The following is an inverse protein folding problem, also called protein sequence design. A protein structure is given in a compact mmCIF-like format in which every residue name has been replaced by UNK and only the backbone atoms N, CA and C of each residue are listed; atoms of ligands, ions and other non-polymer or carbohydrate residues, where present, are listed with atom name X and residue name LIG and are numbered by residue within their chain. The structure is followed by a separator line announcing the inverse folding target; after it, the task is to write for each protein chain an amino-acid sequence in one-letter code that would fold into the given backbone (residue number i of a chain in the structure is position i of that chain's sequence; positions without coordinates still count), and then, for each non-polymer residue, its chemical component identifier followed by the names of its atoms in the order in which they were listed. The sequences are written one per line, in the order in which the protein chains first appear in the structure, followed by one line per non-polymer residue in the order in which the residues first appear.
data_IF_728380715968
#
_entry.id   IF_728380715968
#
_cell.length_a   1.000
_cell.length_b   1.000
_cell.length_c   1.000
_cell.angle_alpha   90.00
_cell.angle_beta   90.00
_cell.angle_gamma   90.00
#
_symmetry.space_group_name_H-M   'P 1'
#
loop_
_entity.id
_entity.type
_entity.pdbx_description
1 polymer ?
#
# COMPACT_ATOMS: atom_id res chain seq x y z
N UNK A 1 -73.35 -22.78 52.76
CA UNK A 1 -72.84 -22.03 51.59
C UNK A 1 -71.66 -21.86 51.50
N UNK A 2 -69.96 -22.05 51.19
CA UNK A 2 -69.18 -22.24 51.68
C UNK A 2 -68.57 -22.14 50.14
N UNK A 3 -68.09 -20.90 49.30
CA UNK A 3 -67.71 -20.85 47.93
C UNK A 3 -66.29 -21.34 48.00
N UNK A 4 -66.03 -21.99 47.04
CA UNK A 4 -64.70 -22.62 46.86
C UNK A 4 -63.98 -21.92 45.79
N UNK A 5 -63.32 -21.40 46.09
CA UNK A 5 -62.10 -20.43 44.98
C UNK A 5 -61.12 -21.41 44.28
N UNK A 6 -61.27 -21.63 43.34
CA UNK A 6 -60.06 -22.38 42.66
C UNK A 6 -58.58 -21.12 42.15
N UNK A 7 -58.12 -21.37 42.28
CA UNK A 7 -56.69 -20.77 41.80
C UNK A 7 -56.08 -21.57 40.95
N UNK A 8 -55.73 -21.09 39.54
CA UNK A 8 -55.01 -21.32 38.82
C UNK A 8 -53.73 -20.96 38.65
N UNK A 9 -52.82 -21.73 38.95
CA UNK A 9 -51.35 -21.32 38.67
C UNK A 9 -50.77 -21.88 37.08
N UNK A 10 -50.83 -20.54 36.73
CA UNK A 10 -50.09 -20.80 35.16
C UNK A 10 -48.55 -20.65 35.55
N UNK A 11 -48.06 -21.28 35.01
CA UNK A 11 -46.89 -21.98 35.26
C UNK A 11 -46.08 -21.52 33.46
N UNK A 12 -45.35 -20.16 33.53
CA UNK A 12 -44.48 -19.68 32.65
C UNK A 12 -43.16 -20.29 32.53
N UNK A 13 -43.23 -20.80 31.44
CA UNK A 13 -41.73 -21.74 30.74
C UNK A 13 -41.38 -20.19 30.45
N UNK A 14 -40.40 -19.75 31.43
CA UNK A 14 -39.39 -18.88 30.41
C UNK A 14 -38.38 -20.19 29.95
N UNK A 15 -39.00 -19.71 28.05
CA UNK A 15 -37.37 -20.40 27.39
C UNK A 15 -36.61 -19.66 27.64
N UNK A 16 -35.30 -20.00 28.27
CA UNK A 16 -33.82 -19.10 27.79
C UNK A 16 -33.16 -19.90 26.66
N UNK A 17 -33.36 -18.69 25.51
CA UNK A 17 -32.98 -19.03 24.12
C UNK A 17 -31.38 -18.79 24.37
N UNK A 18 -30.92 -19.68 24.61
CA UNK A 18 -29.02 -19.54 24.63
C UNK A 18 -28.59 -18.84 23.27
N UNK A 19 -28.21 -17.55 23.37
CA UNK A 19 -27.70 -16.85 22.38
C UNK A 19 -26.39 -17.64 22.29
N UNK A 20 -25.95 -18.20 21.08
CA UNK A 20 -24.89 -18.29 20.89
C UNK A 20 -24.08 -17.45 20.42
N UNK A 21 -22.74 -17.34 21.50
CA UNK A 21 -22.03 -16.01 21.43
C UNK A 21 -21.78 -15.94 20.10
N UNK A 22 -21.75 -14.32 19.27
CA UNK A 22 -21.95 -14.33 18.48
C UNK A 22 -20.00 -14.47 17.86
N UNK A 23 -19.65 -14.80 16.60
CA UNK A 23 -19.23 -15.48 16.19
C UNK A 23 -17.90 -13.82 15.96
N UNK A 24 -16.81 -13.94 16.59
CA UNK A 24 -15.89 -12.55 16.30
C UNK A 24 -15.84 -12.14 15.30
N UNK A 25 -15.99 -11.64 14.36
CA UNK A 25 -15.57 -11.67 12.99
C UNK A 25 -14.19 -11.55 12.72
N UNK A 26 -13.39 -12.79 11.63
CA UNK A 26 -12.77 -12.33 11.45
C UNK A 26 -11.73 -11.13 11.27
N UNK A 27 -9.90 -10.47 11.89
CA UNK A 27 -10.11 -9.19 11.81
C UNK A 27 -9.59 -9.32 10.01
N UNK A 28 -10.27 -7.76 10.10
CA UNK A 28 -9.68 -7.62 7.90
C UNK A 28 -9.53 -6.19 8.13
N UNK A 29 -8.47 -6.02 7.14
CA UNK A 29 -7.94 -4.98 6.66
C UNK A 29 -8.75 -3.94 5.64
N UNK A 30 -8.94 -2.96 5.98
CA UNK A 30 -9.85 -1.39 5.66
C UNK A 30 -9.09 -1.08 4.58
N UNK A 31 -9.33 -1.05 3.42
CA UNK A 31 -8.98 -0.08 2.34
C UNK A 31 -9.83 0.84 1.88
N UNK A 32 -9.70 2.16 2.03
CA UNK A 32 -10.36 3.27 1.31
C UNK A 32 -9.18 3.94 -0.04
N UNK A 33 -9.68 3.36 -1.16
CA UNK A 33 -9.15 3.88 -2.57
C UNK A 33 -10.21 5.45 -2.93
N UNK A 34 -9.32 6.25 -3.03
CA UNK A 34 -10.32 7.69 -3.79
C UNK A 34 -10.06 8.05 -5.11
N UNK A 35 -9.42 7.04 -5.84
CA UNK A 35 -9.77 6.77 -7.07
C UNK A 35 -8.27 8.11 -7.93
N UNK A 36 -8.13 8.22 -9.06
CA UNK A 36 -7.10 8.86 -9.74
C UNK A 36 -8.34 10.09 -10.01
N UNK A 37 -7.35 11.22 -9.46
CA UNK A 37 -7.91 12.38 -10.26
C UNK A 37 -6.87 13.67 -10.38
N UNK A 38 -7.79 14.97 -10.95
CA UNK A 38 -6.43 15.99 -11.55
C UNK A 38 -6.53 17.06 -10.46
N UNK A 39 -5.37 17.27 -10.22
CA UNK A 39 -5.08 18.52 -9.40
C UNK A 39 -3.76 19.74 -9.88
N UNK A 40 -4.22 20.60 -9.56
CA UNK A 40 -3.04 21.22 -9.42
C UNK A 40 -2.38 21.42 -8.47
N UNK A 41 -0.97 21.29 -9.22
CA UNK A 41 0.33 21.25 -8.03
C UNK A 41 0.81 22.61 -7.24
N UNK A 42 0.38 22.51 -6.16
CA UNK A 42 0.36 23.36 -4.87
C UNK A 42 1.51 24.00 -4.07
N UNK A 43 1.81 24.88 -3.43
CA UNK A 43 2.56 25.33 -2.36
C UNK A 43 3.29 23.58 -1.96
N UNK A 44 4.28 24.01 -1.40
CA UNK A 44 5.37 22.49 -0.85
C UNK A 44 6.06 21.99 -1.78
N UNK A 45 5.40 21.98 -3.35
CA UNK A 45 5.93 21.03 -4.56
C UNK A 45 7.27 21.59 -4.80
N UNK A 46 8.08 21.10 -5.51
CA UNK A 46 9.49 21.78 -6.18
C UNK A 46 9.44 22.42 -6.95
N UNK A 47 9.65 23.67 -6.87
CA UNK A 47 9.01 24.91 -7.82
C UNK A 47 8.75 25.03 -8.71
N UNK A 48 9.92 23.96 -9.65
CA UNK A 48 9.76 24.07 -10.95
C UNK A 48 8.05 23.29 -11.30
N UNK A 49 7.36 22.62 -10.54
CA UNK A 49 6.27 21.74 -10.61
C UNK A 49 5.20 22.53 -9.82
N UNK A 50 5.55 23.84 -9.49
CA UNK A 50 4.00 24.52 -8.87
C UNK A 50 3.18 24.98 -9.72
N UNK A 51 1.77 25.10 -9.62
CA UNK A 51 1.09 25.18 -10.77
C UNK A 51 0.95 24.98 -11.73
N UNK A 52 1.70 23.35 -12.05
CA UNK A 52 1.34 22.65 -13.20
C UNK A 52 0.40 21.60 -12.96
N UNK A 53 -0.51 21.24 -13.76
CA UNK A 53 -1.66 20.13 -13.98
C UNK A 53 -0.69 18.98 -13.67
N UNK A 54 -1.40 18.20 -12.85
CA UNK A 54 -1.07 16.95 -12.13
C UNK A 54 -2.27 16.03 -11.86
N UNK A 55 -1.91 14.82 -11.84
CA UNK A 55 -2.79 13.55 -10.93
C UNK A 55 -2.53 12.99 -9.83
N UNK A 56 -3.42 13.02 -9.03
CA UNK A 56 -3.03 12.62 -7.46
C UNK A 56 -3.70 10.84 -7.39
N UNK A 57 -3.39 10.40 -6.57
CA UNK A 57 -4.37 8.75 -6.17
C UNK A 57 -3.92 8.72 -4.49
N UNK A 58 -5.09 8.08 -3.88
CA UNK A 58 -4.92 8.31 -2.27
C UNK A 58 -5.70 6.93 -1.94
N UNK A 59 -4.54 6.22 -1.19
CA UNK A 59 -5.34 4.76 -0.54
C UNK A 59 -4.93 4.70 0.74
N UNK A 60 -5.70 4.55 1.44
CA UNK A 60 -5.55 4.16 3.16
C UNK A 60 -5.43 2.65 3.10
N UNK A 61 -5.08 2.27 4.26
CA UNK A 61 -4.68 0.90 4.85
C UNK A 61 -5.13 1.16 5.98
N UNK A 62 -6.01 0.65 6.60
CA UNK A 62 -6.41 0.08 7.79
C UNK A 62 -5.99 -0.96 8.04
N UNK A 63 -5.01 -1.26 9.08
CA UNK A 63 -5.07 -2.82 9.68
C UNK A 63 -5.62 -2.65 11.60
N UNK A 64 -6.40 -2.33 12.22
CA UNK A 64 -6.53 -2.44 13.11
C UNK A 64 -5.70 -1.36 14.10
N UNK A 65 -4.81 -1.87 13.94
CA UNK A 65 -3.66 -1.38 14.85
C UNK A 65 -2.82 0.10 14.62
N UNK A 66 -3.00 -0.11 13.12
CA UNK A 66 -1.93 1.30 12.29
C UNK A 66 -2.97 1.69 10.91
N UNK A 67 -3.16 2.71 10.13
CA UNK A 67 -3.50 3.58 9.21
C UNK A 67 -2.03 4.12 8.67
N UNK A 68 -2.38 3.63 7.48
CA UNK A 68 -0.94 4.02 6.57
C UNK A 68 -1.79 4.59 5.07
N UNK A 69 -1.22 5.93 5.05
CA UNK A 69 -2.08 6.62 4.04
C UNK A 69 -0.86 6.49 2.51
N UNK A 70 -1.05 6.10 1.44
CA UNK A 70 0.06 5.78 0.38
C UNK A 70 -0.57 6.71 -0.57
N UNK A 71 0.06 7.82 -1.19
CA UNK A 71 -0.49 8.50 -2.57
C UNK A 71 0.66 8.34 -4.03
N UNK A 72 0.15 8.28 -4.86
CA UNK A 72 1.01 9.03 -5.81
C UNK A 72 0.92 9.90 -6.32
N UNK A 73 1.95 10.90 -6.40
CA UNK A 73 1.32 12.30 -7.19
C UNK A 73 2.48 12.91 -8.08
N UNK A 74 1.99 13.09 -9.71
CA UNK A 74 2.82 13.59 -10.55
C UNK A 74 2.46 14.93 -11.26
N UNK A 75 3.22 15.73 -11.36
CA UNK A 75 3.21 16.69 -12.32
C UNK A 75 3.14 16.53 -13.86
N UNK A 76 2.14 17.05 -14.64
CA UNK A 76 2.12 16.51 -16.12
C UNK A 76 3.14 17.70 -17.15
N UNK A 77 4.05 17.09 -18.06
CA UNK A 77 5.29 18.10 -18.95
C UNK A 77 4.47 19.11 -19.07
N UNK A 78 4.55 20.13 -19.52
CA UNK A 78 3.75 21.24 -20.05
C UNK A 78 4.18 21.09 -21.83
N UNK A 79 5.32 20.70 -22.34
CA UNK A 79 5.18 19.94 -23.68
C UNK A 79 5.13 18.97 -23.78
N UNK A 80 4.78 17.95 -23.22
CA UNK A 80 4.38 16.46 -23.84
C UNK A 80 3.70 16.24 -22.44
N UNK A 81 2.44 16.07 -22.25
CA UNK A 81 1.01 16.22 -21.60
C UNK A 81 1.49 14.15 -21.59
N UNK A 82 2.12 13.44 -22.21
CA UNK A 82 2.21 11.88 -22.10
C UNK A 82 3.28 11.68 -21.15
N UNK A 83 4.28 12.94 -20.89
CA UNK A 83 5.39 12.73 -19.72
C UNK A 83 5.01 12.92 -18.78
N UNK A 84 5.55 12.48 -17.63
CA UNK A 84 5.45 13.06 -16.17
C UNK A 84 6.87 13.89 -15.78
N UNK A 85 6.24 14.79 -14.96
CA UNK A 85 7.75 16.01 -14.09
C UNK A 85 7.41 15.17 -12.53
N UNK A 86 8.47 14.85 -11.56
CA UNK A 86 8.03 14.51 -10.61
C UNK A 86 7.60 15.88 -9.92
N UNK A 87 6.84 15.66 -9.25
CA UNK A 87 5.52 17.17 -8.09
C UNK A 87 6.55 16.39 -6.69
N UNK A 88 5.39 16.44 -5.90
CA UNK A 88 5.75 16.22 -4.40
C UNK A 88 6.14 14.55 -4.17
N UNK A 89 5.95 14.18 -4.86
CA UNK A 89 6.15 12.56 -5.30
C UNK A 89 5.26 11.71 -5.65
N UNK A 90 5.86 10.61 -6.64
CA UNK A 90 5.06 9.91 -7.45
C UNK A 90 4.59 8.81 -6.63
N UNK A 91 5.45 8.28 -5.11
CA UNK A 91 5.21 7.58 -4.57
C UNK A 91 4.84 8.04 -3.17
N UNK A 92 4.60 8.33 -2.14
CA UNK A 92 4.88 9.19 -1.50
C UNK A 92 3.40 8.40 -0.11
N UNK A 93 4.08 9.13 0.92
CA UNK A 93 2.74 8.53 2.16
C UNK A 93 2.13 9.31 2.56
N UNK A 94 1.16 10.14 3.05
CA UNK A 94 0.39 11.42 3.55
C UNK A 94 -1.12 10.37 4.60
N UNK A 95 -1.36 11.51 5.43
CA UNK A 95 -2.19 11.05 6.38
C UNK A 95 -3.48 9.95 6.51
N UNK A 96 -3.24 9.39 7.03
CA UNK A 96 -2.76 9.11 8.51
C UNK A 96 -1.41 8.57 9.31
N UNK A 97 -0.26 8.25 7.61
CA UNK A 97 0.79 8.23 7.83
C UNK A 97 0.95 9.62 8.61
N UNK A 98 2.59 9.48 9.09
CA UNK A 98 3.06 10.52 9.69
C UNK A 98 3.73 11.23 8.81
N UNK A 99 3.70 12.90 8.70
CA UNK A 99 4.54 13.74 7.90
C UNK A 99 6.10 13.12 7.45
N UNK A 100 6.91 12.19 8.23
CA UNK A 100 8.28 11.88 7.68
C UNK A 100 8.15 11.08 6.29
N UNK A 101 7.41 10.61 5.83
CA UNK A 101 7.57 9.99 4.49
C UNK A 101 7.22 10.54 3.68
N UNK A 102 6.52 11.59 3.41
CA UNK A 102 5.23 12.06 2.48
C UNK A 102 5.51 13.09 1.63
N UNK A 103 6.75 13.56 1.73
CA UNK A 103 7.39 14.58 0.92
C UNK A 103 8.19 14.35 0.02
N UNK A 104 8.68 14.96 -0.94
CA UNK A 104 9.27 14.34 -1.98
C UNK A 104 9.74 13.27 -3.05
N UNK A 105 8.41 12.25 -3.05
CA UNK A 105 8.82 11.09 -2.99
C UNK A 105 9.62 10.21 -1.99
N UNK A 106 9.41 9.86 -1.14
CA UNK A 106 9.91 8.59 -0.24
C UNK A 106 10.25 7.65 -0.88
N UNK A 107 10.02 6.58 -2.01
CA UNK A 107 9.94 5.90 -2.96
C UNK A 107 10.37 6.02 -4.45
N UNK A 108 11.61 6.14 -4.50
CA UNK A 108 12.76 6.37 -5.74
C UNK A 108 13.04 5.35 -6.33
N UNK A 109 12.65 4.81 -7.46
CA UNK A 109 13.09 3.64 -8.06
C UNK A 109 13.68 4.31 -9.22
N UNK A 110 15.56 3.97 -9.60
CA UNK A 110 16.04 4.42 -11.35
C UNK A 110 16.42 2.96 -11.97
N UNK A 111 16.38 2.46 -12.46
CA UNK A 111 16.89 1.82 -13.55
C UNK A 111 17.65 2.42 -14.58
N UNK A 112 19.14 1.93 -14.91
CA UNK A 112 19.73 2.31 -15.82
C UNK A 112 19.59 3.59 -16.24
N UNK A 113 19.56 4.62 -14.82
CA UNK A 113 20.02 5.82 -15.27
C UNK A 113 18.47 6.70 -15.25
N UNK A 114 17.76 6.17 -15.76
CA UNK A 114 15.72 6.24 -15.39
C UNK A 114 15.56 6.36 -14.50
N UNK A 115 14.56 6.93 -14.04
CA UNK A 115 13.43 7.65 -12.95
C UNK A 115 12.35 7.11 -13.43
N UNK A 116 11.52 6.02 -12.68
CA UNK A 116 10.47 5.02 -13.00
C UNK A 116 9.16 6.31 -12.78
N UNK A 117 9.31 7.01 -12.14
CA UNK A 117 9.04 8.55 -11.51
C UNK A 117 8.99 9.34 -12.79
N UNK A 118 9.40 9.67 -13.53
CA UNK A 118 9.44 10.25 -14.82
C UNK A 118 8.13 9.62 -16.01
N UNK A 119 7.73 8.49 -15.49
CA UNK A 119 6.58 7.84 -15.86
C UNK A 119 5.26 7.76 -15.76
N UNK A 120 4.08 8.04 -16.19
CA UNK A 120 2.84 7.96 -15.55
C UNK A 120 2.76 6.57 -15.06
N UNK A 121 2.11 6.25 -13.68
CA UNK A 121 1.20 5.01 -13.65
C UNK A 121 0.54 4.41 -14.29
N UNK A 122 1.17 3.18 -14.30
CA UNK A 122 -0.06 2.40 -15.23
C UNK A 122 -1.60 2.36 -14.50
N UNK A 123 -1.36 1.90 -13.40
CA UNK A 123 -2.75 1.66 -12.23
C UNK A 123 -1.99 2.04 -10.95
N UNK A 124 -2.94 2.11 -10.30
CA UNK A 124 -3.01 2.12 -8.86
C UNK A 124 -3.74 1.49 -8.62
N UNK A 125 -4.18 0.79 -7.92
CA UNK A 125 -5.29 -0.12 -7.23
C UNK A 125 -4.85 -0.53 -5.43
N UNK A 126 -6.12 -1.07 -4.87
CA UNK A 126 -6.24 -0.98 -3.59
C UNK A 126 -7.29 -1.87 -2.92
N UNK A 127 -6.85 -3.00 -2.31
CA UNK A 127 -7.60 -4.23 -1.65
C UNK A 127 -7.50 -4.52 -0.83
N UNK A 128 -8.77 -5.27 0.22
CA UNK A 128 -8.83 -5.64 1.19
C UNK A 128 -9.11 -7.16 0.64
N UNK A 129 -8.07 -8.31 1.37
CA UNK A 129 -8.65 -9.57 1.21
C UNK A 129 -8.61 -10.50 2.37
N UNK A 130 -9.45 -10.67 3.19
CA UNK A 130 -9.16 -11.08 4.49
C UNK A 130 -8.47 -10.28 5.65
N UNK A 131 -7.75 -11.21 5.90
CA UNK A 131 -6.57 -10.59 7.25
C UNK A 131 -5.51 -9.43 6.01
N UNK A 132 -5.47 -9.31 5.20
CA UNK A 132 -4.71 -8.60 4.19
C UNK A 132 -5.44 -7.48 3.20
N UNK A 133 -4.33 -6.35 3.06
CA UNK A 133 -5.19 -4.85 2.35
C UNK A 133 -3.58 -4.73 1.66
N UNK A 134 -3.91 -4.99 0.01
CA UNK A 134 -2.66 -4.23 -0.79
C UNK A 134 -2.99 -3.21 -1.57
N UNK A 135 -2.05 -2.40 -1.52
CA UNK A 135 -1.88 -1.54 -2.51
C UNK A 135 -0.55 -1.61 -3.22
N UNK A 136 -1.30 -1.42 -5.10
CA UNK A 136 -0.43 -1.63 -5.88
C UNK A 136 0.01 -0.34 -6.96
N UNK A 137 1.41 -0.26 -7.05
CA UNK A 137 1.26 0.94 -7.62
C UNK A 137 2.32 0.22 -8.94
N UNK A 138 1.95 0.24 -10.61
CA UNK A 138 2.78 -0.81 -11.52
C UNK A 138 2.96 0.31 -12.55
N UNK A 139 3.92 0.19 -12.67
CA UNK A 139 4.65 1.35 -13.98
C UNK A 139 5.21 0.70 -15.37
N UNK A 140 4.75 1.11 -16.28
CA UNK A 140 5.19 0.17 -17.79
C UNK A 140 6.50 1.29 -18.28
N UNK A 141 7.57 1.27 -18.17
CA UNK A 141 8.27 1.83 -18.36
C UNK A 141 9.40 0.71 -19.61
N UNK A 142 10.08 1.58 -20.36
CA UNK A 142 10.99 1.33 -21.31
C UNK A 142 12.27 0.47 -21.06
N UNK A 143 12.52 0.27 -19.91
CA UNK A 143 13.29 -0.35 -19.51
C UNK A 143 13.01 -2.14 -18.35
N UNK A 144 11.60 -1.77 -17.94
CA UNK A 144 10.98 -3.02 -17.02
C UNK A 144 9.44 -2.43 -16.67
N UNK A 145 8.87 -3.32 -17.01
CA UNK A 145 7.69 -3.40 -15.65
C UNK A 145 8.01 -3.29 -14.42
N UNK A 146 6.98 -2.32 -13.65
CA UNK A 146 7.39 -2.40 -12.02
C UNK A 146 6.17 -2.24 -11.39
N UNK A 147 6.13 -3.02 -10.56
CA UNK A 147 4.91 -3.75 -9.42
C UNK A 147 5.73 -3.15 -8.20
N UNK A 148 5.28 -2.00 -7.87
CA UNK A 148 5.73 -1.54 -5.83
C UNK A 148 4.37 -1.88 -5.37
N UNK A 149 4.26 -2.95 -4.34
CA UNK A 149 3.53 -3.34 -3.78
C UNK A 149 3.48 -2.88 -1.65
N UNK A 150 2.68 -2.50 -1.62
CA UNK A 150 2.25 -2.50 0.10
C UNK A 150 1.22 -3.50 0.74
N UNK A 151 1.93 -4.39 1.46
CA UNK A 151 0.79 -4.96 2.78
C UNK A 151 0.53 -4.47 3.89
N UNK A 152 -0.68 -4.77 4.25
CA UNK A 152 -0.65 -4.74 5.79
C UNK A 152 -1.77 -5.47 5.82
N UNK A 153 -1.17 -6.21 7.65
CA UNK A 153 -2.10 -7.45 7.47
C UNK A 153 -2.79 -6.58 9.39
N UNK A 154 -4.22 -7.52 9.27
CA UNK A 154 -5.01 -7.06 10.42
C UNK A 154 -4.07 -7.22 11.49
N UNK A 155 -4.28 -6.19 12.61
CA UNK A 155 -3.81 -6.28 14.06
C UNK A 155 -2.14 -5.87 13.88
N UNK A 156 -1.61 -5.76 12.94
CA UNK A 156 -0.13 -5.45 12.53
C UNK A 156 -0.05 -3.83 12.29
N UNK A 157 0.94 -3.32 12.58
CA UNK A 157 1.24 -1.99 12.45
C UNK A 157 2.92 -1.72 12.18
N UNK A 158 3.18 -2.93 10.90
CA UNK A 158 3.96 -2.82 10.23
C UNK A 158 3.78 -2.99 8.58
N UNK A 159 4.00 -2.05 8.07
CA UNK A 159 3.83 -1.81 6.64
C UNK A 159 4.70 -2.92 5.98
N UNK A 160 4.50 -3.79 5.28
CA UNK A 160 5.07 -4.67 4.52
C UNK A 160 5.33 -4.58 2.58
N UNK A 161 6.38 -4.01 1.93
CA UNK A 161 6.94 -3.68 0.90
C UNK A 161 7.53 -4.65 -0.29
N UNK A 162 7.00 -4.93 -1.22
CA UNK A 162 7.94 -5.14 -2.60
C UNK A 162 8.00 -4.29 -3.74
N UNK A 163 8.99 -4.35 -4.17
CA UNK A 163 9.35 -3.91 -5.46
C UNK A 163 9.58 -5.11 -6.61
N UNK A 164 8.91 -5.37 -7.31
CA UNK A 164 9.28 -6.55 -8.26
C UNK A 164 9.17 -6.20 -10.00
N UNK A 165 10.09 -6.80 -10.41
CA UNK A 165 10.48 -6.54 -11.85
C UNK A 165 10.49 -7.18 -12.63
N UNK A 166 9.91 -7.10 -13.84
CA UNK A 166 9.67 -7.94 -15.15
C UNK A 166 10.62 -6.94 -16.27
N UNK A 167 11.95 -7.30 -16.35
CA UNK A 167 12.96 -6.87 -17.61
C UNK A 167 12.66 -6.58 -18.30
N UNK A 168 12.08 -5.38 -19.02
CA UNK A 168 11.68 -5.63 -20.62
C UNK A 168 13.66 -5.38 -21.68
N UNK A 169 14.56 -5.38 -21.05
CA UNK A 169 15.80 -4.93 -21.41
C UNK A 169 17.23 -5.66 -20.38
N UNK A 170 18.25 -5.65 -20.32
CA UNK A 170 19.01 -5.88 -19.63
C UNK A 170 19.38 -4.44 -18.80
N UNK A 171 19.34 -4.90 -17.38
CA UNK A 171 19.25 -4.29 -16.72
C UNK A 171 20.59 -4.35 -15.82
N UNK A 172 21.65 -2.88 -15.65
CA UNK A 172 22.71 -2.73 -15.68
C UNK A 172 23.03 -2.31 -14.57
N UNK A 173 22.24 -1.02 -13.94
CA UNK A 173 22.26 -0.81 -12.70
C UNK A 173 20.98 -0.20 -12.32
N UNK A 174 20.70 -0.67 -11.07
CA UNK A 174 19.22 -0.48 -10.29
C UNK A 174 19.56 0.24 -8.42
N UNK A 175 18.78 1.45 -8.59
CA UNK A 175 18.85 2.01 -7.35
C UNK A 175 18.03 2.86 -6.96
N UNK A 176 17.74 2.55 -5.42
CA UNK A 176 16.50 2.82 -4.81
C UNK A 176 16.81 4.15 -3.86
N UNK A 177 16.47 4.95 -4.12
CA UNK A 177 16.36 6.17 -2.73
C UNK A 177 15.04 6.13 -2.05
N UNK A 178 15.37 5.97 -0.46
CA UNK A 178 14.25 6.03 0.10
C UNK A 178 14.51 7.67 1.16
N UNK A 179 13.69 8.40 0.73
CA UNK A 179 13.51 9.59 1.45
C UNK A 179 12.61 9.64 2.75
N UNK A 180 13.22 9.95 3.75
CA UNK A 180 12.61 10.62 5.18
C UNK A 180 12.89 12.05 5.78
N UNK A 181 11.76 12.44 6.44
CA UNK A 181 11.77 13.72 7.11
C UNK A 181 11.24 13.29 8.57
N UNK A 182 12.63 13.57 9.59
CA UNK A 182 12.61 12.98 10.49
C UNK A 182 11.71 13.90 11.74
N UNK A 183 11.70 14.89 11.41
CA UNK A 183 11.41 16.45 12.35
C UNK A 183 10.12 16.60 11.45
N UNK A 184 9.45 16.19 10.70
CA UNK A 184 8.25 16.35 9.83
C UNK A 184 8.31 17.84 9.42
N UNK A 185 9.67 18.72 8.78
CA UNK A 185 9.99 19.86 8.48
C UNK A 185 10.28 20.93 9.95
N UNK A 186 10.17 20.67 10.72
CA UNK A 186 10.51 21.62 12.03
C UNK A 186 12.07 21.38 12.26
N UNK A 187 12.61 22.97 12.08
CA UNK A 187 14.02 23.44 12.00
C UNK A 187 14.31 23.17 13.45
N UNK A 188 15.38 23.20 13.75
CA UNK A 188 16.29 23.05 15.45
C UNK A 188 16.27 22.10 15.98
N UNK A 189 16.00 20.70 15.52
CA UNK A 189 16.15 20.25 16.69
C UNK A 189 17.20 18.82 15.96
N UNK A 190 18.12 17.89 16.91
CA UNK A 190 19.37 17.02 16.03
C UNK A 190 18.69 15.93 15.14
N UNK A 191 18.91 15.90 14.10
CA UNK A 191 18.44 14.13 13.74
C UNK A 191 18.99 13.20 13.41
N UNK A 192 18.93 12.41 13.59
CA UNK A 192 19.55 11.08 13.19
C UNK A 192 19.26 10.29 13.11
N UNK A 193 20.13 8.85 12.67
CA UNK A 193 19.33 7.61 12.34
C UNK A 193 20.57 6.76 13.44
N UNK A 194 19.40 5.56 13.79
CA UNK A 194 20.15 4.66 14.82
C UNK A 194 20.01 2.98 13.50
N UNK A 195 21.49 2.70 13.93
CA UNK A 195 21.25 1.50 13.22
C UNK A 195 21.46 0.13 14.26
N UNK A 196 21.41 -0.81 13.99
CA UNK A 196 22.05 -1.80 15.04
C UNK A 196 23.16 -2.16 15.87
N UNK A 197 23.91 -1.21 15.34
CA UNK A 197 25.50 -1.01 15.60
C UNK A 197 26.09 0.47 16.36
N UNK A 198 25.25 1.27 15.24
CA UNK A 198 25.84 2.28 15.85
C UNK A 198 24.44 3.75 15.63
N UNK A 199 24.59 5.08 16.40
CA UNK A 199 23.96 6.22 16.04
C UNK A 199 24.62 7.48 15.20
N UNK A 200 23.67 7.89 14.15
CA UNK A 200 24.52 8.88 13.77
C UNK A 200 23.51 9.94 13.80
N UNK A 201 24.16 11.03 13.46
CA UNK A 201 24.01 12.46 13.90
C UNK A 201 23.79 13.34 12.78
N UNK A 202 23.24 14.46 12.82
CA UNK A 202 23.13 15.79 11.99
C UNK A 202 24.37 15.81 11.14
N UNK A 203 24.89 16.20 9.90
CA UNK A 203 26.36 16.22 9.48
C UNK A 203 27.02 14.92 8.92
N UNK A 204 26.35 13.80 9.81
CA UNK A 204 27.56 12.67 9.82
C UNK A 204 26.58 11.89 8.21
N UNK A 205 27.88 11.03 7.78
CA UNK A 205 27.85 10.34 6.49
C UNK A 205 27.88 8.52 6.94
N UNK A 206 27.42 7.64 6.66
CA UNK A 206 27.37 6.37 6.78
C UNK A 206 27.61 5.79 5.24
N UNK A 207 28.29 4.81 5.20
CA UNK A 207 27.97 3.58 4.24
C UNK A 207 27.86 2.10 5.11
N UNK A 208 27.15 1.71 4.99
CA UNK A 208 26.22 0.78 5.63
C UNK A 208 27.20 -1.21 5.42
N UNK A 209 27.52 -1.53 6.94
CA UNK A 209 27.80 -3.09 6.55
C UNK A 209 26.58 -3.68 6.55
N UNK A 210 26.67 -3.86 5.25
CA UNK A 210 24.92 -4.43 5.25
C UNK A 210 24.80 -6.06 5.83
N UNK A 211 26.15 -6.58 6.29
CA UNK A 211 25.70 -7.95 7.22
C UNK A 211 25.23 -7.72 8.36
N UNK A 212 25.17 -6.51 9.52
CA UNK A 212 25.06 -5.73 10.64
C UNK A 212 23.88 -4.75 10.40
N UNK A 213 24.07 -3.93 9.33
CA UNK A 213 22.98 -2.56 9.84
C UNK A 213 21.97 -2.89 8.48
N UNK A 214 21.23 -3.74 8.71
CA UNK A 214 19.67 -4.25 7.98
C UNK A 214 18.45 -3.49 8.47
N UNK A 215 18.60 -2.50 9.14
CA UNK A 215 17.24 -2.15 10.01
C UNK A 215 17.96 -0.16 10.25
N UNK A 216 17.21 1.20 9.73
CA UNK A 216 17.61 2.27 10.39
C UNK A 216 15.96 2.66 11.21
N UNK A 217 16.80 3.34 12.25
CA UNK A 217 15.51 4.18 12.49
C UNK A 217 15.61 5.46 12.39
N UNK A 218 14.93 6.68 11.83
CA UNK A 218 15.15 7.34 11.59
C UNK A 218 14.66 8.46 12.90
N UNK A 219 14.96 9.31 13.42
CA UNK A 219 14.43 10.10 14.46
C UNK A 219 14.98 11.49 14.77
N UNK A 220 14.41 12.23 15.29
CA UNK A 220 14.71 13.77 15.93
C UNK A 220 14.81 14.43 17.50
N UNK A 221 16.08 14.44 17.97
CA UNK A 221 15.68 14.97 19.48
C UNK A 221 14.40 15.80 19.72
N UNK A 222 13.54 16.55 19.33
CA UNK A 222 12.45 17.23 19.42
C UNK A 222 11.07 16.37 19.32
N UNK A 223 11.44 15.09 19.24
CA UNK A 223 10.36 14.00 19.73
C UNK A 223 10.38 13.64 21.39
N UNK A 224 11.63 13.54 22.02
CA UNK A 224 12.02 13.54 23.57
C UNK A 224 11.43 14.40 24.03
N UNK A 225 12.09 16.01 23.60
CA UNK A 225 11.32 16.93 24.03
C UNK A 225 9.73 17.54 23.75
N UNK A 226 8.97 16.66 23.66
CA UNK A 226 7.85 16.08 23.88
C UNK A 226 6.73 16.68 22.42
N UNK A 227 7.43 17.35 21.64
CA UNK A 227 6.64 17.68 20.01
C UNK A 227 6.39 16.55 19.48
N UNK A 228 4.94 16.24 19.38
CA UNK A 228 4.15 15.02 19.07
C UNK A 228 2.96 14.58 17.83
N UNK A 229 2.57 16.48 18.29
CA UNK A 229 1.55 16.83 16.86
C UNK A 229 1.02 15.60 15.70
N UNK A 230 1.53 14.32 16.15
CA UNK A 230 0.66 13.22 15.09
C UNK A 230 1.98 12.38 14.68
N UNK A 231 3.48 13.08 15.19
CA UNK A 231 4.57 12.78 14.18
C UNK A 231 4.91 11.65 15.28
N UNK A 232 6.06 11.24 14.92
CA UNK A 232 7.01 10.27 15.79
C UNK A 232 8.34 9.99 14.51
N UNK A 233 9.17 8.65 15.13
CA UNK A 233 10.21 8.03 14.99
C UNK A 233 9.76 7.41 13.88
N UNK A 234 10.29 6.85 12.98
CA UNK A 234 9.88 5.86 11.05
C UNK A 234 11.30 5.06 10.98
N UNK A 235 10.71 3.90 10.56
CA UNK A 235 12.07 2.99 10.73
C UNK A 235 11.72 2.38 9.15
N UNK A 236 13.52 1.54 8.35
CA UNK A 236 12.88 0.74 8.10
C UNK A 236 13.87 -0.23 8.00
N UNK A 237 13.81 -1.83 7.72
CA UNK A 237 13.89 -3.02 7.82
C UNK A 237 14.39 -3.34 6.27
N UNK A 238 15.43 -4.15 5.90
CA UNK A 238 15.22 -4.69 4.74
C UNK A 238 16.76 -5.90 4.50
N UNK A 239 16.45 -7.01 3.87
CA UNK A 239 17.70 -7.74 3.92
C UNK A 239 18.76 -7.88 3.40
N UNK A 240 20.05 -7.32 3.94
CA UNK A 240 21.00 -6.63 3.72
C UNK A 240 21.87 -7.42 1.99
N UNK A 241 21.32 -8.44 2.16
CA UNK A 241 22.00 -9.67 0.76
C UNK A 241 21.32 -8.58 -0.80
N UNK A 242 20.02 -8.05 -0.30
CA UNK A 242 19.71 -7.33 -2.24
C UNK A 242 20.59 -6.14 -2.18
N UNK A 243 21.37 -5.50 -1.28
CA UNK A 243 21.71 -4.38 -2.17
C UNK A 243 23.97 -4.81 -2.26
N UNK A 244 24.28 -3.98 -3.04
CA UNK A 244 25.85 -4.25 -3.33
C UNK A 244 26.34 -3.06 -2.16
N UNK A 245 25.53 -1.71 -1.91
CA UNK A 245 25.96 -0.88 -0.94
C UNK A 245 24.81 -0.08 -0.71
N UNK A 246 24.47 0.45 0.78
CA UNK A 246 23.87 1.12 0.97
C UNK A 246 24.54 2.59 2.07
N UNK A 247 24.10 3.60 1.74
CA UNK A 247 24.75 4.30 2.48
C UNK A 247 23.70 5.82 2.46
N UNK A 248 24.14 6.80 3.39
CA UNK A 248 23.05 8.17 3.49
C UNK A 248 23.77 9.07 3.97
N UNK A 249 23.39 10.49 4.23
CA UNK A 249 24.34 11.33 4.87
C UNK A 249 22.63 12.19 6.11
N UNK A 250 23.27 11.94 7.06
CA UNK A 250 22.20 12.63 7.78
C UNK A 250 22.31 14.11 8.08
N UNK A 251 21.22 14.40 6.95
CA UNK A 251 20.91 15.91 6.46
C UNK A 251 20.26 16.78 7.41
N UNK A 252 19.98 17.73 7.41
CA UNK A 252 19.62 19.19 8.27
C UNK A 252 18.39 19.38 7.82
N UNK A 253 17.50 18.72 6.77
CA UNK A 253 16.26 19.05 5.99
C UNK A 253 15.95 17.71 5.96
N UNK A 254 16.68 16.20 5.07
CA UNK A 254 15.87 15.36 4.86
C UNK A 254 17.12 14.48 4.83
N UNK A 255 16.80 12.93 4.76
CA UNK A 255 17.67 11.28 4.60
C UNK A 255 17.38 10.63 3.79
N UNK A 256 18.30 11.12 2.74
CA UNK A 256 18.24 9.90 1.25
C UNK A 256 19.09 8.64 1.78
N UNK A 257 18.55 7.59 1.95
CA UNK A 257 18.99 6.76 2.13
C UNK A 257 19.00 6.23 0.25
N UNK A 258 20.52 5.50 0.71
CA UNK A 258 20.57 5.29 -1.30
C UNK A 258 21.10 3.90 -0.97
N UNK A 259 20.23 2.71 -2.07
CA UNK A 259 20.25 1.08 -2.04
C UNK A 259 21.00 1.17 -3.58
N UNK A 260 22.60 0.24 -3.55
CA UNK A 260 23.24 0.46 -4.69
C UNK A 260 22.14 -1.08 -4.69
N UNK A 261 21.08 -1.57 -5.52
CA UNK A 261 20.59 -2.88 -5.21
C UNK A 261 21.45 -3.87 -6.48
N UNK A 262 21.11 -4.88 -6.30
CA UNK A 262 21.68 -6.23 -7.23
C UNK A 262 20.91 -6.10 -8.92
N UNK A 263 21.72 -5.88 -9.86
CA UNK A 263 20.88 -5.80 -10.81
C UNK A 263 20.18 -6.99 -11.18
N UNK A 264 20.90 -8.21 -11.12
CA UNK A 264 20.08 -9.36 -10.94
C UNK A 264 19.22 -10.13 -10.21
N UNK A 265 18.69 -9.08 -9.05
CA UNK A 265 17.59 -9.38 -8.13
C UNK A 265 16.12 -8.72 -8.82
N UNK A 266 15.26 -9.45 -9.05
CA UNK A 266 13.86 -9.06 -9.35
C UNK A 266 12.63 -8.59 -8.30
N UNK A 267 13.06 -8.87 -7.18
CA UNK A 267 12.17 -8.83 -6.16
C UNK A 267 13.09 -8.55 -4.76
N UNK A 268 12.15 -6.91 -4.57
CA UNK A 268 13.53 -6.12 -3.52
C UNK A 268 12.19 -6.37 -2.52
N UNK A 269 12.31 -6.35 -0.82
CA UNK A 269 11.83 -6.31 0.34
C UNK A 269 11.69 -5.19 1.09
N UNK A 270 10.73 -4.88 1.85
CA UNK A 270 11.67 -3.93 2.79
C UNK A 270 10.53 -4.05 3.85
N UNK A 271 10.24 -3.63 5.28
CA UNK A 271 8.81 -3.28 5.76
C UNK A 271 9.66 -2.21 6.73
N UNK A 272 7.91 -1.60 6.80
CA UNK A 272 8.05 0.18 7.29
C UNK A 272 7.34 0.27 8.30
N UNK A 273 7.66 0.96 9.04
CA UNK A 273 6.74 1.46 10.53
C UNK A 273 7.68 3.15 10.74
N UNK A 274 5.71 3.04 11.09
CA UNK A 274 5.36 4.68 11.42
C UNK A 274 5.42 4.04 13.40
N UNK A 275 5.70 5.52 14.10
CA UNK A 275 6.15 5.12 15.31
C UNK A 275 5.71 6.51 15.62
N UNK A 276 4.47 6.85 14.74
CA UNK A 276 3.88 8.42 15.18
C UNK A 276 3.33 8.71 16.80
N UNK A 277 3.16 9.34 17.81
CA UNK A 277 3.13 9.33 19.00
C UNK A 277 4.10 9.03 19.95
N UNK A 278 5.21 8.36 18.90
CA UNK A 278 6.08 7.72 20.36
C UNK A 278 7.61 8.57 20.49
N UNK A 279 8.03 8.66 21.78
CA UNK A 279 8.97 8.89 22.07
C UNK A 279 10.29 8.14 21.73
N UNK A 280 11.05 9.00 21.20
CA UNK A 280 12.66 8.39 20.17
C UNK A 280 12.64 6.58 21.60
N UNK A 281 13.09 7.09 22.56
CA UNK A 281 13.41 5.73 23.63
C UNK A 281 12.48 4.59 23.15
N UNK A 282 11.25 4.78 22.80
CA UNK A 282 10.31 3.88 22.84
C UNK A 282 9.90 2.94 21.57
N UNK A 283 10.59 3.74 20.60
CA UNK A 283 10.56 3.48 19.02
C UNK A 283 12.05 2.41 18.91
N UNK A 284 13.02 3.27 19.51
CA UNK A 284 14.63 2.66 19.54
C UNK A 284 13.83 0.97 20.56
N UNK A 285 13.46 1.15 21.50
CA UNK A 285 13.28 -0.25 21.95
C UNK A 285 12.45 -1.24 21.53
N UNK A 286 11.29 -0.78 21.07
CA UNK A 286 10.54 -1.51 19.89
C UNK A 286 10.90 -2.13 19.23
N UNK A 287 12.06 -0.77 18.28
CA UNK A 287 12.70 -1.46 16.86
C UNK A 287 14.04 -2.58 17.50
N UNK A 288 14.48 -2.89 18.63
CA UNK A 288 15.30 -3.22 19.28
C UNK A 288 14.92 -4.77 19.35
N UNK A 289 13.40 -4.80 20.10
CA UNK A 289 12.79 -5.73 21.07
C UNK A 289 12.21 -6.63 19.42
N UNK A 290 12.09 -6.06 18.26
CA UNK A 290 11.21 -6.93 16.85
C UNK A 290 12.46 -6.79 15.64
N UNK A 291 12.84 -5.96 15.70
CA UNK A 291 13.81 -6.26 14.31
C UNK A 291 13.99 -7.69 13.57
N UNK A 292 14.59 -8.62 14.13
CA UNK A 292 15.19 -9.58 14.41
C UNK A 292 14.36 -10.79 13.55
N UNK A 293 13.32 -10.57 14.28
CA UNK A 293 11.55 -11.20 13.90
C UNK A 293 11.13 -10.91 12.75
N UNK A 294 11.52 -9.57 12.39
CA UNK A 294 10.73 -9.01 11.36
C UNK A 294 11.29 -9.10 10.21
N UNK A 295 12.93 -9.14 10.33
CA UNK A 295 13.34 -9.68 9.17
C UNK A 295 13.44 -10.65 8.64
N UNK A 296 13.32 -11.89 9.50
CA UNK A 296 12.94 -12.91 8.98
C UNK A 296 12.11 -13.47 8.69
N UNK A 297 10.96 -13.14 9.05
CA UNK A 297 9.54 -12.61 8.34
C UNK A 297 8.98 -12.30 7.39
N UNK A 298 10.09 -11.12 7.08
CA UNK A 298 10.05 -10.00 6.15
C UNK A 298 10.54 -11.14 4.75
N UNK A 299 11.72 -12.00 4.95
CA UNK A 299 12.55 -12.62 3.77
C UNK A 299 11.35 -13.42 3.13
N UNK A 300 10.57 -14.38 4.15
CA UNK A 300 9.19 -15.29 3.78
C UNK A 300 8.06 -14.72 3.59
N UNK A 301 7.95 -13.53 3.87
CA UNK A 301 6.60 -12.88 3.38
C UNK A 301 5.66 -13.09 2.11
N UNK A 302 4.56 -13.43 2.21
CA UNK A 302 3.80 -13.86 0.79
C UNK A 302 3.37 -12.69 -0.03
N UNK A 303 3.99 -11.90 -0.66
CA UNK A 303 3.07 -10.82 -1.34
C UNK A 303 2.40 -10.91 -2.26
N UNK A 304 2.02 -12.46 -2.80
CA UNK A 304 1.30 -12.39 -3.87
C UNK A 304 -0.47 -12.24 -3.17
N UNK A 305 -1.33 -11.51 -3.43
CA UNK A 305 -3.06 -11.51 -3.71
C UNK A 305 -3.28 -12.92 -4.05
N UNK A 306 -4.04 -13.92 -3.43
CA UNK A 306 -4.49 -14.96 -3.78
C UNK A 306 -5.99 -14.66 -4.39
N UNK A 307 -6.37 -13.64 -4.48
CA UNK A 307 -8.07 -13.82 -4.50
C UNK A 307 -7.99 -13.21 -6.14
N UNK A 308 -7.38 -12.99 -6.30
CA UNK A 308 -6.51 -12.49 -8.27
C UNK A 308 -6.86 -14.05 -8.94
N UNK A 309 -5.59 -14.90 -8.29
CA UNK A 309 -6.01 -16.27 -9.04
C UNK A 309 -6.67 -17.08 -8.35
N UNK A 310 -7.13 -17.19 -7.33
CA UNK A 310 -8.29 -17.53 -7.17
C UNK A 310 -10.02 -17.45 -7.50
N UNK A 311 -10.24 -16.14 -8.17
CA UNK A 311 -11.13 -15.46 -9.15
C UNK A 311 -11.69 -16.61 -10.01
N UNK A 312 -13.01 -16.81 -9.52
CA UNK A 312 -14.13 -17.75 -10.22
C UNK A 312 -15.06 -17.30 -11.12
N UNK A 313 -14.49 -17.01 -12.35
CA UNK A 313 -14.74 -15.96 -13.54
C UNK A 313 -15.96 -17.18 -13.49
N UNK A 314 -16.24 -18.03 -13.88
CA UNK A 314 -17.90 -18.85 -14.16
C UNK A 314 -18.95 -18.49 -13.32
N UNK A 315 -18.67 -18.39 -11.90
CA UNK A 315 -19.53 -18.27 -10.74
C UNK A 315 -19.77 -16.69 -11.02
N UNK A 316 -19.14 -15.97 -10.90
CA UNK A 316 -19.29 -14.36 -11.19
C UNK A 316 -20.13 -14.19 -12.74
N UNK A 317 -19.81 -14.65 -13.54
CA UNK A 317 -21.17 -14.65 -15.70
C UNK A 317 -21.98 -15.20 -15.26
N UNK A 318 -22.07 -16.64 -13.92
CA UNK A 318 -23.45 -17.05 -13.40
C UNK A 318 -24.61 -15.77 -12.77
N UNK A 319 -23.34 -15.03 -11.73
CA UNK A 319 -24.31 -13.89 -11.14
C UNK A 319 -24.56 -13.31 -11.90
N UNK A 320 -23.97 -12.24 -12.46
CA UNK A 320 -23.92 -11.16 -13.78
C UNK A 320 -25.38 -11.74 -14.49
N UNK A 321 -25.29 -12.95 -15.23
CA UNK A 321 -27.06 -13.48 -16.13
C UNK A 321 -28.32 -13.59 -15.20
N UNK A 322 -27.67 -13.84 -14.25
CA UNK A 322 -29.48 -14.32 -13.27
C UNK A 322 -29.52 -12.63 -13.28
N UNK A 323 -28.78 -11.33 -13.14
CA UNK A 323 -29.12 -10.32 -12.81
C UNK A 323 -30.19 -9.67 -14.30
N UNK A 324 -29.30 -9.96 -15.49
CA UNK A 324 -29.32 -9.56 -16.83
C UNK A 324 -30.51 -10.28 -17.28
N UNK A 325 -30.51 -11.60 -16.61
CA UNK A 325 -32.57 -12.38 -17.24
C UNK A 325 -33.91 -11.22 -16.64
N UNK A 326 -33.65 -10.70 -15.62
CA UNK A 326 -34.63 -9.76 -14.90
C UNK A 326 -34.61 -8.24 -15.91
N UNK A 327 -33.82 -8.03 -16.70
CA UNK A 327 -33.68 -6.36 -17.85
C UNK A 327 -33.04 -7.17 -19.01
N UNK A 328 -33.84 -7.73 -19.69
CA UNK A 328 -33.16 -8.21 -21.35
C UNK A 328 -33.12 -7.38 -22.02
N UNK A 329 -33.52 -6.12 -22.28
CA UNK A 329 -33.55 -4.78 -22.92
C UNK A 329 -32.15 -4.17 -22.37
N UNK A 330 -31.18 -4.53 -21.51
CA UNK A 330 -30.17 -4.07 -21.12
C UNK A 330 -28.25 -4.07 -21.82
N UNK A 331 -28.83 -3.98 -22.55
CA UNK A 331 -27.83 -4.27 -23.90
C UNK A 331 -26.23 -3.94 -23.30
N UNK A 332 -26.49 -2.85 -22.92
CA UNK A 332 -25.52 -2.09 -22.45
C UNK A 332 -24.43 -2.22 -21.13
N UNK A 333 -25.02 -2.92 -20.36
CA UNK A 333 -24.79 -4.18 -19.28
C UNK A 333 -23.66 -5.22 -19.71
N UNK A 334 -24.95 -6.00 -20.39
CA UNK A 334 -24.29 -7.46 -20.87
C UNK A 334 -23.31 -7.04 -21.71
N UNK A 335 -23.17 -5.95 -22.84
CA UNK A 335 -21.68 -5.84 -23.88
C UNK A 335 -20.70 -5.95 -22.53
N UNK A 336 -21.18 -4.48 -21.41
CA UNK A 336 -19.55 -4.34 -20.71
C UNK A 336 -19.34 -5.64 -19.89
N UNK A 337 -20.26 -6.37 -19.35
CA UNK A 337 -19.82 -7.32 -18.65
C UNK A 337 -19.36 -8.70 -19.34
N UNK A 338 -20.01 -9.05 -20.61
CA UNK A 338 -19.03 -10.04 -21.87
C UNK A 338 -17.44 -9.64 -21.79
N UNK A 339 -17.25 -8.33 -22.40
CA UNK A 339 -16.09 -7.27 -22.57
C UNK A 339 -15.30 -7.57 -21.27
N UNK A 340 -15.49 -7.66 -19.72
CA UNK A 340 -14.89 -7.90 -18.69
C UNK A 340 -14.63 -9.14 -18.89
N UNK A 341 -15.32 -10.18 -19.12
CA UNK A 341 -14.96 -11.70 -18.89
C UNK A 341 -14.16 -12.05 -19.71
N UNK A 342 -14.29 -11.85 -21.09
CA UNK A 342 -13.11 -12.14 -22.20
C UNK A 342 -11.49 -11.64 -21.76
N UNK A 343 -11.69 -10.18 -21.50
CA UNK A 343 -10.16 -9.81 -20.67
C UNK A 343 -9.97 -10.40 -19.51
N UNK A 344 -10.66 -10.74 -18.88
CA UNK A 344 -10.25 -11.48 -17.01
C UNK A 344 -9.60 -12.89 -17.88
N UNK A 345 -10.57 -13.56 -18.75
CA UNK A 345 -10.02 -15.17 -18.84
C UNK A 345 -8.51 -14.71 -19.94
N UNK A 346 -7.86 -14.37 -20.64
CA UNK A 346 -6.94 -13.76 -21.16
C UNK A 346 -6.11 -13.35 -20.07
N UNK A 347 -6.07 -12.43 -19.05
CA UNK A 347 -5.09 -12.14 -18.13
C UNK A 347 -5.08 -12.99 -17.05
N UNK A 348 -5.86 -13.90 -16.61
CA UNK A 348 -5.71 -14.82 -15.44
C UNK A 348 -5.01 -15.72 -15.91
N UNK A 349 -4.55 -16.63 -17.00
CA UNK A 349 -4.03 -17.26 -17.97
C UNK A 349 -2.64 -16.45 -17.76
N UNK A 350 -2.44 -15.60 -17.60
CA UNK A 350 -0.95 -14.95 -17.64
C UNK A 350 -0.50 -14.78 -16.41
N UNK A 351 -1.69 -15.12 -15.10
CA UNK A 351 -0.87 -15.18 -13.76
C UNK A 351 0.10 -16.41 -13.16
N UNK A 352 1.08 -16.11 -12.40
CA UNK A 352 1.40 -16.98 -11.83
C UNK A 352 3.06 -17.15 -11.86
N UNK A 353 4.00 -17.38 -11.14
CA UNK A 353 5.62 -17.92 -11.01
C UNK A 353 6.15 -17.58 -12.12
N UNK A 354 6.87 -16.92 -12.52
CA UNK A 354 7.79 -17.28 -13.64
C UNK A 354 7.29 -17.31 -15.35
N UNK A 355 5.94 -16.53 -15.16
CA UNK A 355 5.05 -16.38 -16.69
C UNK A 355 5.69 -14.84 -16.79
N UNK A 356 5.72 -14.60 -18.21
CA UNK A 356 6.25 -13.19 -18.40
C UNK A 356 5.20 -12.53 -18.79
N UNK A 357 5.05 -11.22 -18.26
CA UNK A 357 3.62 -10.15 -18.36
C UNK A 357 2.97 -10.54 -17.07
N UNK A 358 3.14 -11.28 -16.16
CA UNK A 358 2.30 -11.41 -14.99
C UNK A 358 2.41 -10.40 -14.20
N UNK A 359 3.26 -9.40 -13.86
CA UNK A 359 2.81 -7.90 -13.09
C UNK A 359 1.58 -7.47 -13.75
N UNK A 360 1.68 -7.07 -15.33
CA UNK A 360 0.45 -6.61 -16.30
C UNK A 360 -0.54 -6.84 -16.50
N UNK A 361 -0.39 -8.34 -16.10
CA UNK A 361 -1.83 -9.31 -16.39
C UNK A 361 -2.49 -9.36 -14.49
N UNK A 362 -1.85 -9.16 -13.70
CA UNK A 362 -2.09 -9.36 -12.43
C UNK A 362 -2.98 -7.54 -12.49
N UNK A 363 -2.17 -7.06 -12.84
CA UNK A 363 -2.36 -5.59 -12.52
C UNK A 363 -4.25 -5.41 -13.16
N UNK A 364 -4.04 -5.80 -14.19
CA UNK A 364 -5.09 -5.16 -15.16
C UNK A 364 -6.47 -6.50 -14.97
N UNK A 365 -6.18 -7.43 -14.21
CA UNK A 365 -7.23 -8.84 -13.84
C UNK A 365 -7.66 -7.70 -12.08
N UNK A 366 -6.83 -7.08 -11.51
CA UNK A 366 -7.35 -6.69 -10.32
C UNK A 366 -8.08 -5.56 -10.49
N UNK A 367 -7.99 -4.75 -11.46
CA UNK A 367 -8.95 -3.51 -11.87
C UNK A 367 -10.11 -3.71 -12.55
N UNK A 368 -9.90 -4.90 -13.07
CA UNK A 368 -11.21 -5.02 -13.89
C UNK A 368 -12.11 -5.93 -13.00
N UNK A 369 -11.57 -7.08 -11.63
CA UNK A 369 -12.05 -7.23 -10.44
C UNK A 369 -12.35 -6.13 -9.76
N UNK A 370 -12.14 -5.29 -9.79
CA UNK A 370 -12.87 -3.92 -9.09
C UNK A 370 -13.77 -3.51 -9.69
N UNK A 371 -13.72 -3.27 -10.36
CA UNK A 371 -14.57 -2.42 -11.29
C UNK A 371 -16.28 -3.90 -11.33
N UNK A 372 -15.84 -4.88 -11.52
CA UNK A 372 -16.89 -6.15 -11.45
C UNK A 372 -17.54 -5.95 -10.21
N UNK A 373 -16.83 -5.92 -9.04
CA UNK A 373 -17.39 -5.97 -7.59
C UNK A 373 -17.92 -4.89 -7.12
N UNK A 374 -17.64 -3.58 -7.89
CA UNK A 374 -18.50 -2.37 -8.01
C UNK A 374 -20.22 -2.02 -8.53
N UNK A 375 -19.51 -3.09 -9.81
CA UNK A 375 -21.03 -2.67 -10.88
C UNK A 375 -22.01 -3.67 -10.16
N UNK A 376 -21.44 -4.72 -9.87
CA UNK A 376 -22.62 -6.25 -9.92
C UNK A 376 -23.67 -5.64 -9.10
N UNK A 377 -23.42 -5.39 -7.85
CA UNK A 377 -24.57 -4.81 -6.56
C UNK A 377 -25.23 -3.57 -7.39
N UNK A 378 -25.22 -2.56 -7.79
CA UNK A 378 -25.85 -1.79 -8.68
C UNK A 378 -26.81 -2.54 -10.01
N UNK A 379 -25.77 -3.83 -10.63
CA UNK A 379 -26.88 -3.99 -11.66
C UNK A 379 -27.84 -4.92 -10.83
N UNK A 380 -27.95 -5.64 -9.63
CA UNK A 380 -28.65 -6.35 -9.05
C UNK A 380 -29.60 -5.64 -8.61
N UNK A 381 -29.51 -3.87 -8.33
CA UNK A 381 -30.22 -3.43 -7.73
C UNK A 381 -31.69 -2.69 -9.08
N UNK A 382 -30.56 -2.75 -9.89
CA UNK A 382 -31.23 -1.80 -11.15
C UNK A 382 -32.52 -3.55 -11.69
N UNK A 383 -32.20 -4.50 -11.54
CA UNK A 383 -32.61 -6.12 -11.90
C UNK A 383 -34.03 -5.43 -11.01
N UNK A 384 -33.80 -5.42 -9.58
CA UNK A 384 -34.45 -5.47 -8.50
C UNK A 384 -35.47 -4.64 -8.96
N UNK A 385 -35.80 -3.30 -9.34
CA UNK A 385 -36.21 -2.58 -9.70
C UNK A 385 -37.72 -2.80 -10.51
N UNK A 386 -36.98 -2.99 -11.98
CA UNK A 386 -37.65 -3.69 -12.72
C UNK A 386 -38.47 -4.94 -12.96
N UNK A 387 -38.56 -5.49 -11.52
CA UNK A 387 -39.66 -6.33 -11.40
C UNK A 387 -40.93 -5.23 -10.41
N UNK A 388 -40.56 -4.23 -9.88
CA UNK A 388 -41.88 -3.34 -9.40
C UNK A 388 -42.33 -2.54 -10.31
#
# INVERSE_FOLDING_TARGET
MRHLTIATIGMMLLTLAATAPAQEAAPEVLVSDSGMRDRTIGPGAPQHTIGLKGVEHNITLDTGARQFGLRYVVARDPKDEAAAVPGEGYIGMCPPTSANWYQGGFFQLVINGEDIGRTFVHSVTGRGVGDRGYVDFVFDTKQAVVRVRFVGKAGDDALYCQALLEPKQEIKSLKLVLRCYPSAFVSNAERHVMTPVRDLKQGEKAELDLSSEWSLLYYDSIYDAGYMNGEGPCSVLFPGSQASKCGFTVGSYGIDTVFELKPILRDFRFVFFDYAGKKNAEAQADLRRRAEGLLQELVTFQFTDPSIAAWDLQQKQGEVGKALALIPEDKEDAAKYQQWAEQLRTRLDTIGPGKTGAIMGEAEAAKIIGEWERGLPELRLKALLNEI
#
